data_IF_811914847409
#
_entry.id   IF_811914847409
#
_cell.length_a   1.000
_cell.length_b   1.000
_cell.length_c   1.000
_cell.angle_alpha   90.00
_cell.angle_beta   90.00
_cell.angle_gamma   90.00
#
_symmetry.space_group_name_H-M   'P 1'
#
loop_
_entity.id
_entity.type
_entity.pdbx_description
1 polymer ?
#
# COMPACT_ATOMS: atom_id res chain seq x y z
N UNK A 1 32.48 32.66 -51.77
CA UNK A 1 32.08 31.82 -50.77
C UNK A 1 31.17 33.33 -49.87
N UNK A 2 29.62 34.04 -50.30
CA UNK A 2 29.70 35.31 -49.43
C UNK A 2 29.90 34.91 -48.23
N UNK A 3 30.26 36.14 -47.52
CA UNK A 3 30.66 36.00 -45.70
C UNK A 3 29.16 36.14 -45.21
N UNK A 4 28.14 36.21 -45.98
CA UNK A 4 26.56 36.71 -45.29
C UNK A 4 25.99 35.47 -45.28
N UNK A 5 26.19 34.15 -46.51
CA UNK A 5 26.04 32.66 -46.17
C UNK A 5 26.92 32.03 -45.28
N UNK A 6 28.10 32.45 -45.06
CA UNK A 6 28.99 31.89 -43.72
C UNK A 6 28.01 32.27 -42.53
N UNK A 7 27.83 33.46 -42.08
CA UNK A 7 26.83 34.04 -40.71
C UNK A 7 25.83 33.28 -40.63
N UNK A 8 25.14 32.59 -42.01
CA UNK A 8 23.84 32.54 -41.69
C UNK A 8 23.90 30.86 -40.91
N UNK A 9 24.65 29.90 -41.96
CA UNK A 9 25.05 28.61 -41.71
C UNK A 9 25.79 28.81 -39.99
N UNK A 10 26.26 29.53 -39.43
CA UNK A 10 27.09 29.31 -38.36
C UNK A 10 25.25 29.40 -37.31
N UNK A 11 24.45 31.05 -37.30
CA UNK A 11 23.36 30.60 -36.34
C UNK A 11 22.33 29.79 -36.64
N UNK A 12 22.17 28.75 -37.61
CA UNK A 12 21.14 27.57 -37.44
C UNK A 12 22.30 26.65 -36.97
N UNK A 13 23.39 26.38 -37.06
CA UNK A 13 24.30 25.27 -36.34
C UNK A 13 24.19 25.48 -34.70
N UNK A 14 24.33 27.14 -34.54
CA UNK A 14 23.93 27.32 -32.60
C UNK A 14 22.86 26.76 -32.41
N UNK A 15 21.80 27.39 -33.14
CA UNK A 15 20.34 27.25 -32.55
C UNK A 15 19.60 25.45 -32.67
N UNK A 16 20.43 24.85 -33.72
CA UNK A 16 20.41 23.16 -33.22
C UNK A 16 20.99 22.58 -32.54
N UNK A 17 22.22 23.62 -32.03
CA UNK A 17 23.19 22.64 -30.64
C UNK A 17 22.17 22.98 -29.40
N UNK A 18 21.96 24.25 -29.25
CA UNK A 18 20.76 24.65 -28.44
C UNK A 18 19.75 24.09 -28.46
N UNK A 19 18.84 23.55 -29.29
CA UNK A 19 17.84 22.43 -29.45
C UNK A 19 18.53 21.07 -28.74
N UNK A 20 19.81 20.49 -28.78
CA UNK A 20 20.02 19.23 -28.75
C UNK A 20 20.05 19.23 -26.82
N UNK A 21 21.12 20.40 -26.48
CA UNK A 21 21.12 20.62 -25.01
C UNK A 21 19.71 20.77 -24.03
N UNK A 22 18.39 21.13 -25.37
CA UNK A 22 17.35 20.54 -23.86
C UNK A 22 17.28 19.20 -24.06
N UNK A 23 17.54 18.27 -24.79
CA UNK A 23 17.06 16.77 -24.58
C UNK A 23 17.99 16.33 -23.26
N UNK A 24 18.84 16.63 -22.66
CA UNK A 24 19.93 16.15 -21.76
C UNK A 24 19.17 16.81 -20.33
N UNK A 25 18.04 17.78 -20.11
CA UNK A 25 17.31 18.05 -19.14
C UNK A 25 17.62 16.91 -17.71
N UNK A 26 18.06 16.77 -16.94
CA UNK A 26 18.17 15.39 -15.86
C UNK A 26 16.74 15.32 -15.09
N UNK A 27 15.89 14.17 -15.32
CA UNK A 27 14.73 14.19 -14.83
C UNK A 27 14.52 14.22 -13.49
N UNK A 28 13.80 14.88 -13.20
CA UNK A 28 13.43 15.37 -11.38
C UNK A 28 12.72 13.95 -10.87
N UNK A 29 14.06 13.35 -9.91
CA UNK A 29 13.36 12.40 -8.69
C UNK A 29 12.52 12.81 -7.81
N UNK A 30 11.33 12.38 -7.94
CA UNK A 30 10.30 12.73 -6.77
C UNK A 30 10.39 12.16 -5.17
N UNK A 31 9.97 12.38 -4.29
CA UNK A 31 9.50 11.76 -3.09
C UNK A 31 7.41 11.94 -2.77
N UNK A 32 6.87 10.60 -2.88
CA UNK A 32 5.88 10.84 -2.17
C UNK A 32 5.44 10.84 -1.41
N UNK A 33 4.71 11.75 -0.33
CA UNK A 33 4.26 11.97 1.07
C UNK A 33 3.20 11.58 1.21
N UNK A 34 2.75 10.92 1.83
CA UNK A 34 1.64 10.74 3.00
C UNK A 34 1.23 11.72 3.72
N UNK A 35 0.31 12.70 3.92
CA UNK A 35 -0.35 13.21 4.61
C UNK A 35 -1.86 13.26 5.51
N UNK A 36 -1.28 13.81 6.34
CA UNK A 36 -2.98 13.98 7.17
C UNK A 36 -3.68 15.72 6.89
N UNK A 37 -4.76 15.58 6.60
CA UNK A 37 -5.31 17.21 6.67
C UNK A 37 -4.59 18.15 7.64
N UNK A 38 -4.55 17.69 8.91
CA UNK A 38 -3.62 18.75 9.42
C UNK A 38 -2.00 19.36 9.34
N UNK A 39 -1.89 18.55 7.99
CA UNK A 39 -0.76 18.68 7.48
C UNK A 39 0.93 18.03 8.94
N UNK A 40 0.49 16.74 8.87
CA UNK A 40 1.15 15.54 9.89
C UNK A 40 1.97 14.90 8.51
N UNK A 41 3.32 15.12 8.92
CA UNK A 41 3.42 13.98 7.35
C UNK A 41 3.36 12.73 8.36
N UNK A 42 2.99 11.51 8.17
CA UNK A 42 2.45 10.28 8.22
C UNK A 42 3.81 9.23 7.64
N UNK A 43 4.06 9.18 6.87
CA UNK A 43 4.98 8.56 6.08
C UNK A 43 5.61 9.15 4.37
N UNK A 44 6.83 9.02 4.05
CA UNK A 44 7.36 9.06 2.89
C UNK A 44 7.83 7.70 2.69
N UNK A 45 7.48 7.85 1.18
CA UNK A 45 8.15 7.14 -0.13
C UNK A 45 9.12 7.40 -0.98
N UNK A 46 9.94 6.89 -0.89
CA UNK A 46 11.18 7.59 -2.22
C UNK A 46 11.62 5.91 -2.46
N UNK A 47 12.37 6.14 -3.80
CA UNK A 47 12.94 5.01 -4.44
C UNK A 47 13.59 4.25 -3.54
N UNK A 48 13.44 2.56 -3.63
CA UNK A 48 13.68 1.23 -2.76
C UNK A 48 12.68 1.38 -1.28
N UNK A 49 12.18 2.26 -0.95
CA UNK A 49 10.71 2.14 -0.03
C UNK A 49 9.79 1.09 -0.80
N UNK A 50 9.20 0.50 0.39
CA UNK A 50 8.06 -0.91 0.11
C UNK A 50 6.58 0.14 -0.03
N UNK A 51 5.72 0.06 -0.80
CA UNK A 51 4.92 0.60 -0.64
C UNK A 51 3.48 -0.60 -1.04
N UNK A 52 2.58 -0.45 -0.55
CA UNK A 52 1.17 -1.02 -0.61
C UNK A 52 -0.13 -0.01 -0.72
N UNK A 53 -0.92 -0.22 -1.77
CA UNK A 53 -1.70 0.88 -2.20
C UNK A 53 -3.09 0.29 -3.07
N UNK A 54 -4.21 0.70 -2.83
CA UNK A 54 -5.30 0.61 -3.58
C UNK A 54 -5.47 1.63 -4.48
N UNK A 55 -5.75 0.99 -6.05
CA UNK A 55 -6.25 1.65 -6.97
C UNK A 55 -7.39 2.07 -7.43
N UNK A 56 -7.94 2.77 -8.33
CA UNK A 56 -9.33 3.10 -8.09
C UNK A 56 -9.81 2.11 -9.13
N UNK A 57 -8.96 1.12 -9.83
CA UNK A 57 -10.29 -0.42 -9.78
C UNK A 57 -10.09 -1.43 -8.40
N UNK A 58 -10.17 -0.88 -7.26
CA UNK A 58 -10.03 -1.35 -6.18
C UNK A 58 -9.28 -2.29 -5.78
N UNK A 59 -8.53 -2.83 -6.79
CA UNK A 59 -7.43 -3.69 -6.68
C UNK A 59 -6.20 -3.33 -5.84
N UNK A 60 -5.64 -4.70 -4.97
CA UNK A 60 -4.41 -4.29 -4.30
C UNK A 60 -3.06 -3.88 -4.95
N UNK A 61 -2.32 -3.53 -4.77
CA UNK A 61 -0.84 -3.52 -5.55
C UNK A 61 -0.05 -3.03 -4.39
N UNK A 62 1.48 -3.58 -4.80
CA UNK A 62 1.97 -3.72 -3.96
C UNK A 62 3.73 -3.86 -4.79
N UNK A 63 4.80 -2.98 -4.04
CA UNK A 63 5.95 -3.67 -4.70
C UNK A 63 6.82 -2.61 -3.78
N UNK A 64 8.81 -2.43 -4.09
CA UNK A 64 9.01 -1.25 -3.74
C UNK A 64 9.17 -0.48 -4.82
N UNK A 65 9.21 0.93 -4.57
CA UNK A 65 9.10 2.09 -5.32
C UNK A 65 10.19 2.29 -6.16
N UNK A 66 10.06 2.22 -7.30
CA UNK A 66 11.43 2.57 -8.43
C UNK A 66 12.04 4.00 -8.44
N UNK A 67 10.65 4.75 -8.95
CA UNK A 67 10.68 6.14 -8.71
C UNK A 67 9.58 6.71 -8.90
N UNK A 68 9.61 8.12 -8.93
CA UNK A 68 8.48 8.83 -8.77
C UNK A 68 8.69 10.02 -9.50
N UNK A 69 7.94 10.29 -10.71
CA UNK A 69 8.45 10.95 -12.06
C UNK A 69 7.03 11.83 -12.63
N UNK A 70 6.78 12.63 -12.91
CA UNK A 70 5.79 12.76 -13.71
C UNK A 70 4.08 12.42 -13.20
N UNK A 71 4.21 12.39 -11.89
CA UNK A 71 2.58 12.35 -11.18
C UNK A 71 2.25 10.90 -11.58
N UNK A 72 3.59 9.94 -11.86
CA UNK A 72 3.53 8.53 -11.56
C UNK A 72 4.49 7.96 -10.93
N UNK A 73 3.92 6.55 -10.05
CA UNK A 73 4.51 5.98 -9.66
C UNK A 73 4.56 4.74 -9.93
N UNK A 74 6.47 4.39 -10.11
CA UNK A 74 6.48 3.27 -10.59
C UNK A 74 7.24 2.37 -9.49
N UNK A 75 6.76 1.03 -9.50
CA UNK A 75 6.89 0.53 -8.52
C UNK A 75 7.27 -1.22 -9.10
N UNK A 76 8.14 -1.98 -7.98
CA UNK A 76 8.12 -3.04 -8.73
C UNK A 76 8.10 -4.17 -7.88
N UNK A 77 7.01 -5.11 -7.91
CA UNK A 77 6.69 -6.58 -7.53
C UNK A 77 7.26 -7.37 -7.88
N UNK A 78 8.13 -8.29 -6.81
CA UNK A 78 9.03 -9.19 -6.58
C UNK A 78 8.35 -11.00 -6.11
N UNK A 79 8.26 -11.65 -7.05
CA UNK A 79 7.46 -13.05 -6.56
C UNK A 79 8.88 -13.82 -6.07
N UNK A 80 8.80 -14.29 -5.01
CA UNK A 80 9.19 -15.07 -3.83
C UNK A 80 9.34 -16.11 -3.53
N UNK A 81 9.67 -17.20 -4.28
CA UNK A 81 9.58 -18.94 -3.97
C UNK A 81 10.79 -19.37 -3.19
N UNK A 82 10.72 -20.41 -2.32
CA UNK A 82 11.48 -20.45 -1.61
C UNK A 82 12.10 -22.04 -1.94
N UNK A 83 13.25 -22.03 -2.19
CA UNK A 83 13.85 -23.38 -2.90
C UNK A 83 14.41 -24.23 -1.88
N UNK A 84 14.62 -25.18 -2.07
CA UNK A 84 15.27 -26.79 -0.84
C UNK A 84 16.69 -26.37 -2.11
N UNK A 85 17.46 -26.32 -0.73
CA UNK A 85 18.88 -26.38 -0.87
C UNK A 85 19.50 -27.61 -0.70
N UNK A 86 21.01 -28.23 -1.68
CA UNK A 86 21.23 -29.43 -1.16
C UNK A 86 21.86 -29.96 -0.44
N UNK A 87 21.88 -29.03 0.80
CA UNK A 87 21.75 -29.20 2.02
C UNK A 87 20.27 -29.41 3.03
N UNK A 88 19.36 -29.20 2.34
CA UNK A 88 18.40 -29.23 2.98
C UNK A 88 17.43 -28.28 3.57
N UNK A 89 18.75 -26.84 4.00
CA UNK A 89 17.81 -25.07 3.98
C UNK A 89 16.94 -24.52 2.62
N UNK A 90 16.06 -23.56 3.14
CA UNK A 90 15.25 -22.99 2.13
C UNK A 90 15.91 -21.71 2.35
N UNK A 91 16.04 -21.26 0.63
CA UNK A 91 16.56 -20.03 0.35
C UNK A 91 15.52 -19.23 -0.94
N UNK A 92 15.59 -18.44 -0.16
CA UNK A 92 14.25 -17.35 -1.02
C UNK A 92 15.11 -16.94 -2.18
N UNK A 93 14.76 -18.10 -3.61
CA UNK A 93 14.95 -17.29 -4.83
C UNK A 93 13.71 -16.65 -5.28
N UNK A 94 14.15 -15.20 -6.56
CA UNK A 94 13.30 -14.24 -7.10
C UNK A 94 12.72 -14.93 -8.24
N UNK A 95 11.80 -15.16 -8.80
CA UNK A 95 11.19 -15.89 -9.87
C UNK A 95 10.71 -14.91 -10.96
N UNK A 96 10.11 -14.12 -10.51
CA UNK A 96 9.91 -13.03 -10.64
C UNK A 96 10.19 -12.08 -10.72
N UNK A 97 10.16 -10.88 -11.66
CA UNK A 97 10.04 -8.98 -11.18
C UNK A 97 9.07 -8.64 -12.55
N UNK A 98 8.37 -7.81 -11.83
CA UNK A 98 7.24 -7.11 -12.32
C UNK A 98 7.08 -5.64 -12.42
N UNK A 99 7.56 -4.86 -13.07
CA UNK A 99 7.83 -3.70 -13.23
C UNK A 99 6.53 -2.96 -13.78
N UNK A 100 5.59 -2.20 -12.82
CA UNK A 100 3.99 -1.62 -12.92
C UNK A 100 4.47 0.07 -12.55
N UNK A 101 3.06 0.56 -13.42
CA UNK A 101 3.15 2.05 -13.41
C UNK A 101 1.69 2.16 -12.87
N UNK A 102 1.57 3.21 -11.83
CA UNK A 102 0.03 3.73 -11.21
C UNK A 102 0.31 5.30 -11.61
N UNK A 103 -0.76 5.63 -11.78
CA UNK A 103 -1.01 7.45 -11.86
C UNK A 103 -1.19 7.44 -10.30
N UNK A 104 -0.60 8.62 -9.40
CA UNK A 104 -0.56 8.77 -7.91
C UNK A 104 -2.02 9.29 -7.89
N UNK A 105 -2.66 10.14 -8.59
CA UNK A 105 -4.34 10.30 -8.71
C UNK A 105 -5.07 9.27 -8.59
N UNK A 106 -4.63 7.83 -9.02
CA UNK A 106 -5.64 6.82 -9.48
C UNK A 106 -5.17 5.85 -8.32
N UNK A 107 -4.48 6.31 -6.74
CA UNK A 107 -4.22 6.03 -5.64
C UNK A 107 -5.47 6.44 -4.27
N UNK A 108 -6.26 5.60 -4.38
CA UNK A 108 -7.25 5.78 -3.23
C UNK A 108 -6.75 5.58 -2.17
N UNK A 109 -6.27 4.40 -1.62
CA UNK A 109 -5.41 4.92 -0.09
C UNK A 109 -4.34 3.50 -0.25
N UNK A 110 -3.71 4.00 0.92
CA UNK A 110 -2.44 3.58 1.01
C UNK A 110 -2.35 2.77 2.91
N UNK A 111 -1.40 1.96 2.77
CA UNK A 111 -0.83 1.26 4.02
C UNK A 111 -2.00 0.67 4.93
N UNK A 112 -2.70 -0.24 3.71
CA UNK A 112 -3.75 -1.23 4.35
C UNK A 112 -2.89 -2.36 4.23
N UNK A 113 -2.68 -3.51 5.57
CA UNK A 113 -2.05 -4.47 5.52
C UNK A 113 -2.74 -5.72 5.25
N UNK A 114 -2.51 -6.24 3.85
CA UNK A 114 -3.36 -7.70 3.75
C UNK A 114 -3.75 -8.76 5.32
N UNK A 115 -2.65 -8.25 6.36
CA UNK A 115 -2.94 -8.85 7.78
C UNK A 115 -4.16 -7.81 8.53
N UNK A 116 -4.35 -6.84 7.79
CA UNK A 116 -5.48 -5.69 8.45
C UNK A 116 -6.94 -6.12 7.97
N UNK A 117 -7.08 -6.50 6.49
CA UNK A 117 -8.19 -6.68 5.81
C UNK A 117 -8.80 -8.30 7.02
N UNK A 118 -7.82 -8.83 6.55
CA UNK A 118 -7.79 -10.18 6.91
C UNK A 118 -8.68 -10.41 8.46
N UNK A 119 -7.30 -9.37 9.12
CA UNK A 119 -8.14 -9.31 10.73
C UNK A 119 -9.31 -8.62 11.20
N UNK A 120 -9.61 -7.72 9.98
CA UNK A 120 -11.13 -7.10 10.45
C UNK A 120 -11.81 -7.92 9.90
N UNK A 121 -11.81 -8.88 9.04
CA UNK A 121 -12.85 -9.65 8.27
C UNK A 121 -12.81 -10.70 9.36
N UNK A 122 -12.15 -11.39 10.01
CA UNK A 122 -11.63 -12.54 10.87
C UNK A 122 -12.55 -12.12 12.04
N UNK A 123 -12.12 -11.05 13.08
CA UNK A 123 -12.53 -10.05 14.26
C UNK A 123 -13.99 -10.16 14.08
N UNK A 124 -14.64 -9.67 12.67
CA UNK A 124 -16.42 -9.71 12.28
C UNK A 124 -16.84 -11.11 12.33
N UNK A 125 -16.10 -11.89 11.33
CA UNK A 125 -16.63 -13.78 11.98
C UNK A 125 -16.57 -14.09 12.72
N UNK A 126 -15.69 -13.95 13.80
CA UNK A 126 -15.93 -14.07 15.13
C UNK A 126 -16.55 -13.19 16.30
N UNK A 127 -16.98 -12.41 16.05
CA UNK A 127 -18.10 -11.86 16.79
C UNK A 127 -19.47 -11.97 16.28
N UNK A 128 -19.54 -11.68 15.02
CA UNK A 128 -21.07 -12.81 14.33
C UNK A 128 -21.04 -14.39 14.87
N UNK A 129 -20.22 -15.33 14.98
CA UNK A 129 -20.14 -16.50 15.44
C UNK A 129 -20.47 -16.13 17.22
N UNK A 130 -19.99 -15.90 17.98
CA UNK A 130 -19.75 -15.34 19.17
C UNK A 130 -21.48 -15.00 19.37
N UNK A 131 -21.91 -13.97 18.52
CA UNK A 131 -23.42 -13.80 18.87
C UNK A 131 -24.75 -14.97 18.86
N UNK A 132 -24.47 -15.66 16.83
CA UNK A 132 -24.83 -16.63 16.89
C UNK A 132 -25.05 -17.66 17.86
N UNK A 133 -23.99 -18.26 18.35
CA UNK A 133 -23.73 -19.23 19.58
C UNK A 133 -24.43 -18.81 20.63
N UNK A 134 -24.64 -17.72 20.93
CA UNK A 134 -25.37 -16.99 22.35
C UNK A 134 -26.63 -17.03 22.35
N UNK A 135 -27.55 -17.24 20.41
CA UNK A 135 -28.36 -16.96 20.32
C UNK A 135 -29.26 -18.49 19.84
N UNK A 136 -28.39 -19.15 19.90
CA UNK A 136 -28.66 -20.53 19.67
C UNK A 136 -28.61 -21.69 21.35
N UNK A 137 -27.61 -21.03 22.14
CA UNK A 137 -27.69 -21.56 23.89
C UNK A 137 -28.86 -20.63 24.53
N UNK A 138 -29.11 -19.43 24.35
CA UNK A 138 -30.34 -18.82 24.80
C UNK A 138 -31.63 -19.56 23.96
N UNK A 139 -32.19 -20.18 22.35
CA UNK A 139 -32.79 -20.63 21.96
C UNK A 139 -33.19 -22.29 23.13
N UNK A 140 -31.68 -23.20 23.14
CA UNK A 140 -31.94 -24.58 23.52
C UNK A 140 -31.79 -24.13 25.10
N UNK A 141 -31.53 -23.51 25.83
CA UNK A 141 -32.06 -23.51 27.27
C UNK A 141 -33.23 -23.07 27.33
N UNK A 142 -33.61 -22.43 26.99
CA UNK A 142 -35.71 -22.13 27.16
C UNK A 142 -36.29 -23.39 26.67
N UNK A 143 -36.05 -23.80 25.48
CA UNK A 143 -36.75 -24.96 24.80
C UNK A 143 -36.19 -26.18 26.43
N UNK A 144 -35.71 -26.33 26.61
CA UNK A 144 -35.53 -27.62 27.73
C UNK A 144 -35.75 -27.05 28.87
N UNK A 145 -36.28 -26.12 29.26
CA UNK A 145 -36.45 -25.52 31.04
C UNK A 145 -35.80 -25.69 31.46
N UNK A 146 -34.65 -25.72 31.11
CA UNK A 146 -33.37 -25.52 31.85
C UNK A 146 -33.09 -24.53 32.76
N UNK A 147 -33.30 -24.71 34.16
CA UNK A 147 -33.54 -23.71 35.06
C UNK A 147 -32.20 -22.97 35.33
N UNK A 148 -32.01 -21.96 35.45
CA UNK A 148 -31.19 -20.67 35.17
C UNK A 148 -29.61 -20.90 34.80
N UNK A 149 -29.00 -21.90 36.36
CA UNK A 149 -27.74 -22.02 36.48
C UNK A 149 -27.25 -23.31 35.65
N UNK A 150 -28.29 -23.90 34.71
CA UNK A 150 -27.60 -25.24 34.25
C UNK A 150 -27.75 -24.52 32.34
N UNK A 151 -28.36 -23.21 32.56
CA UNK A 151 -28.30 -22.60 31.05
C UNK A 151 -26.85 -22.09 30.47
N UNK A 152 -26.41 -21.46 31.53
CA UNK A 152 -25.48 -20.84 31.67
C UNK A 152 -23.42 -21.91 31.44
N UNK A 153 -24.11 -23.10 32.04
CA UNK A 153 -23.29 -24.18 31.89
C UNK A 153 -22.91 -25.12 30.72
N UNK A 154 -23.57 -25.07 29.65
CA UNK A 154 -23.36 -25.42 28.36
C UNK A 154 -21.99 -24.54 28.27
N UNK A 155 -21.41 -25.15 27.18
CA UNK A 155 -20.19 -24.94 26.27
C UNK A 155 -20.43 -24.02 25.44
N UNK A 156 -21.82 -23.44 24.95
CA UNK A 156 -21.94 -22.17 23.90
C UNK A 156 -21.81 -21.11 24.45
N UNK A 157 -22.56 -21.08 25.72
CA UNK A 157 -22.48 -19.75 26.90
C UNK A 157 -20.95 -19.20 27.07
N UNK A 158 -20.33 -20.33 27.50
CA UNK A 158 -19.19 -19.70 28.14
C UNK A 158 -18.36 -19.45 26.52
N UNK A 159 -18.15 -20.08 25.42
CA UNK A 159 -18.20 -19.99 24.12
C UNK A 159 -18.53 -18.62 23.40
N UNK A 160 -19.29 -18.29 23.28
CA UNK A 160 -19.83 -17.01 22.53
C UNK A 160 -19.25 -15.69 23.53
N UNK A 161 -18.98 -15.46 24.78
CA UNK A 161 -18.30 -14.29 24.83
C UNK A 161 -16.99 -13.66 24.49
N UNK A 162 -15.66 -15.50 24.32
CA UNK A 162 -14.98 -15.57 24.70
C UNK A 162 -14.83 -15.20 22.70
N UNK A 163 -15.42 -15.54 21.76
CA UNK A 163 -15.42 -15.59 20.59
C UNK A 163 -15.52 -14.39 19.99
N UNK A 164 -16.48 -13.49 20.75
CA UNK A 164 -17.32 -12.21 20.56
C UNK A 164 -16.02 -11.30 20.88
N UNK A 165 -15.34 -11.25 22.53
CA UNK A 165 -14.46 -10.42 22.47
C UNK A 165 -13.15 -10.77 21.66
N UNK A 166 -12.94 -11.91 21.56
CA UNK A 166 -11.62 -12.07 20.82
C UNK A 166 -11.33 -11.60 19.30
N UNK A 167 -12.94 -11.65 18.40
CA UNK A 167 -13.03 -11.10 17.53
C UNK A 167 -12.88 -9.58 17.61
N UNK A 168 -13.16 -8.84 18.84
CA UNK A 168 -13.55 -7.31 18.96
C UNK A 168 -11.92 -6.96 18.80
N UNK A 169 -11.45 -7.46 19.54
CA UNK A 169 -9.40 -7.39 19.93
C UNK A 169 -8.95 -7.49 18.50
N UNK A 170 -9.02 -8.47 17.62
CA UNK A 170 -8.30 -8.52 16.44
C UNK A 170 -8.83 -7.90 15.63
N UNK A 171 -10.39 -6.92 15.78
CA UNK A 171 -10.73 -5.90 14.57
C UNK A 171 -10.20 -4.44 14.95
N UNK A 172 -10.00 -4.38 16.21
CA UNK A 172 -9.80 -2.94 16.96
C UNK A 172 -8.17 -2.83 16.59
N UNK A 173 -7.71 -4.24 16.95
CA UNK A 173 -6.07 -3.99 16.50
C UNK A 173 -5.28 -4.18 15.44
N UNK A 174 -6.58 -4.63 14.56
CA UNK A 174 -6.48 -4.60 12.87
C UNK A 174 -6.17 -2.99 12.11
N UNK A 175 -5.12 -2.52 11.34
CA UNK A 175 -4.39 -1.70 10.98
C UNK A 175 -5.84 -0.71 10.08
N UNK A 176 -5.91 0.55 10.29
CA UNK A 176 -6.78 1.04 9.38
C UNK A 176 -6.45 1.79 7.88
N UNK A 177 -7.21 1.20 7.31
CA UNK A 177 -7.36 1.95 5.44
C UNK A 177 -6.78 3.11 5.60
N UNK A 178 -5.89 3.95 5.16
CA UNK A 178 -5.76 5.28 4.97
C UNK A 178 -6.18 5.94 3.38
N UNK A 179 -7.37 6.06 3.76
CA UNK A 179 -8.43 6.63 2.52
C UNK A 179 -7.85 7.93 1.98
N UNK A 180 -7.33 8.50 0.73
CA UNK A 180 -6.90 9.38 0.25
C UNK A 180 -7.96 10.44 0.20
N UNK A 181 -8.29 11.47 0.18
CA UNK A 181 -8.78 12.60 -0.27
C UNK A 181 -10.32 12.83 0.90
N UNK A 182 -10.09 11.89 1.61
CA UNK A 182 -10.99 12.12 3.09
C UNK A 182 -10.37 12.69 4.30
N UNK A 183 -9.17 12.25 4.93
CA UNK A 183 -8.23 12.32 5.94
C UNK A 183 -6.87 12.89 6.05
N UNK A 184 -7.22 11.64 4.67
CA UNK A 184 -5.37 11.74 4.22
C UNK A 184 -4.99 12.45 2.56
N UNK A 185 -3.94 12.79 2.43
CA UNK A 185 -3.84 13.36 1.24
C UNK A 185 -2.60 12.63 0.85
N UNK A 186 -2.19 12.98 -0.53
CA UNK A 186 -0.67 12.70 -1.25
C UNK A 186 -0.22 14.01 -1.86
N UNK A 187 1.24 14.22 -1.43
CA UNK A 187 1.52 14.79 -2.02
C UNK A 187 2.80 14.72 -2.89
N UNK A 188 3.23 15.13 -3.72
CA UNK A 188 4.72 14.63 -4.74
C UNK A 188 5.47 15.72 -4.38
N UNK A 189 6.51 15.70 -3.76
CA UNK A 189 7.74 16.61 -3.60
C UNK A 189 9.08 16.45 -4.54
N UNK A 190 9.06 17.55 -5.18
CA UNK A 190 10.47 17.01 -6.22
C UNK A 190 11.59 18.16 -5.63
N UNK A 191 12.41 16.91 -6.08
CA UNK A 191 13.96 17.17 -5.16
C UNK A 191 14.55 18.24 -6.73
N UNK A 192 15.19 19.86 -6.34
CA UNK A 192 15.46 19.76 -7.53
C UNK A 192 17.28 19.44 -7.78
N UNK A 193 17.78 18.70 -8.05
CA UNK A 193 19.09 18.15 -8.26
C UNK A 193 20.04 18.89 -7.45
N UNK A 194 20.80 18.71 -5.98
CA UNK A 194 21.72 19.79 -5.79
C UNK A 194 22.86 19.39 -6.39
N UNK A 195 23.67 20.42 -7.45
CA UNK A 195 24.69 20.50 -7.61
C UNK A 195 26.18 20.44 -7.01
N UNK A 196 25.99 19.04 -6.87
CA UNK A 196 27.29 18.65 -5.75
C UNK A 196 28.65 19.99 -6.56
N UNK A 197 29.04 20.85 -5.52
CA UNK A 197 30.52 21.11 -6.14
C UNK A 197 31.28 20.23 -6.39
N UNK A 198 32.09 20.40 -7.55
CA UNK A 198 32.68 20.06 -8.04
C UNK A 198 34.38 20.63 -7.70
#
# INVERSE_FOLDING_TARGET
MNPVYLSNIMRYLTFFFLLLIVQFAPAQVGFLILKKKDGKVIERYYPGKYIRFQGNDLADHEGYVQQIRNDSLFYVYYDIQMRPTVTGGRWPDTIHSYRMQCRIRDIMAINYTRNSFRGRNTGTFLQTAGVAMAAIGIINGLRKQEKGKKIFSGSFVLTAPVLYFAGWIIKHTAAKKKVIGKKYSLQVIRIPERQSPS
#
